data_IF_694832421668
#
_entry.id   IF_694832421668
#
_cell.length_a   1.000
_cell.length_b   1.000
_cell.length_c   1.000
_cell.angle_alpha   90.00
_cell.angle_beta   90.00
_cell.angle_gamma   90.00
#
_symmetry.space_group_name_H-M   'P 1'
#
loop_
_entity.id
_entity.type
_entity.pdbx_description
1 polymer ?
#
# COMPACT_ATOMS: atom_id res chain seq x y z
N UNK A 1 -12.52 -7.95 -10.95
CA UNK A 1 -13.66 -6.97 -10.65
C UNK A 1 -13.51 -6.26 -9.01
N UNK A 2 -13.40 -5.13 -8.58
CA UNK A 2 -12.77 -4.05 -7.42
C UNK A 2 -14.15 -4.43 -6.47
N UNK A 3 -13.41 -5.26 -5.31
CA UNK A 3 -13.96 -5.69 -4.28
C UNK A 3 -15.39 -4.58 -3.74
N UNK A 4 -14.86 -3.37 -3.93
CA UNK A 4 -15.87 -2.23 -3.41
C UNK A 4 -17.38 -2.03 -4.20
N UNK A 5 -16.61 -2.78 -5.79
CA UNK A 5 -18.23 -2.63 -6.53
C UNK A 5 -18.97 -4.14 -5.84
N UNK A 6 -18.80 -5.18 -5.46
CA UNK A 6 -19.36 -5.76 -4.65
C UNK A 6 -19.98 -5.20 -3.23
N UNK A 7 -19.26 -4.60 -2.50
CA UNK A 7 -20.09 -3.80 -0.75
C UNK A 7 -20.79 -2.79 -1.54
N UNK A 8 -20.71 -2.27 -2.57
CA UNK A 8 -21.64 -0.83 -3.57
C UNK A 8 -23.16 -1.33 -3.91
N UNK A 9 -22.72 -2.70 -4.14
CA UNK A 9 -24.07 -3.70 -4.96
C UNK A 9 -24.79 -4.20 -3.80
N UNK A 10 -24.23 -4.98 -2.75
CA UNK A 10 -24.96 -5.14 -1.81
C UNK A 10 -25.48 -4.15 -0.78
N UNK A 11 -24.66 -3.41 -0.37
CA UNK A 11 -25.21 -1.62 0.06
C UNK A 11 -26.38 -1.03 -0.81
N UNK A 12 -26.47 -0.77 -2.11
CA UNK A 12 -27.55 -0.46 -3.25
C UNK A 12 -28.85 -1.14 -3.21
N UNK A 13 -28.32 -2.34 -3.02
CA UNK A 13 -29.76 -3.51 -2.49
C UNK A 13 -30.90 -3.11 -1.84
N UNK A 14 -30.33 -2.40 -0.52
CA UNK A 14 -30.51 -2.56 0.78
C UNK A 14 -30.85 -0.85 1.52
N UNK A 15 -30.32 0.25 0.60
CA UNK A 15 -30.71 1.45 1.26
C UNK A 15 -32.20 1.17 2.22
N UNK A 16 -32.58 0.86 3.56
CA UNK A 16 -33.38 1.60 4.16
C UNK A 16 -33.00 3.12 4.31
N UNK A 17 -33.69 4.07 3.70
CA UNK A 17 -33.68 5.31 4.24
C UNK A 17 -33.76 5.63 5.46
N UNK A 18 -32.40 6.19 6.28
CA UNK A 18 -32.73 7.19 7.33
C UNK A 18 -33.93 8.27 7.31
N UNK A 19 -35.17 8.47 8.17
CA UNK A 19 -35.48 9.90 7.80
C UNK A 19 -34.78 10.94 7.88
N UNK A 20 -35.29 12.00 7.30
CA UNK A 20 -34.97 13.04 6.99
C UNK A 20 -33.45 14.02 5.63
N UNK A 21 -32.89 12.38 5.09
CA UNK A 21 -31.87 12.87 3.76
C UNK A 21 -32.56 12.05 2.79
N UNK A 22 -32.89 13.61 1.57
CA UNK A 22 -33.23 13.64 0.26
C UNK A 22 -31.73 12.91 -0.15
N UNK A 23 -31.74 11.90 -0.21
CA UNK A 23 -30.40 11.52 -1.66
C UNK A 23 -31.75 10.19 -2.66
N UNK A 24 -31.63 10.43 -3.66
CA UNK A 24 -31.76 10.55 -4.82
C UNK A 24 -32.02 8.30 -4.82
N UNK A 25 -33.02 7.86 -4.12
CA UNK A 25 -33.09 6.70 -4.44
C UNK A 25 -34.22 6.40 -5.41
N UNK A 26 -33.73 4.87 -6.10
CA UNK A 26 -35.16 5.16 -7.07
C UNK A 26 -36.29 4.59 -6.86
N UNK A 27 -37.46 4.76 -6.54
CA UNK A 27 -38.51 4.74 -6.24
C UNK A 27 -39.09 3.02 -6.07
N UNK A 28 -39.71 2.93 -5.05
CA UNK A 28 -39.88 1.02 -4.26
C UNK A 28 -40.71 0.22 -5.35
N UNK A 29 -40.31 0.54 -6.63
CA UNK A 29 -40.92 -0.45 -7.66
C UNK A 29 -39.42 -1.81 -7.70
N UNK A 30 -38.28 -1.02 -7.85
CA UNK A 30 -37.58 -1.90 -8.53
C UNK A 30 -37.06 -2.96 -7.31
N UNK A 31 -37.33 -2.88 -5.93
CA UNK A 31 -36.99 -3.68 -5.27
C UNK A 31 -37.69 -5.00 -5.16
N UNK A 32 -39.24 -5.01 -5.43
CA UNK A 32 -39.91 -6.37 -6.00
C UNK A 32 -39.73 -7.13 -7.54
N UNK A 33 -39.02 -6.31 -8.11
CA UNK A 33 -38.79 -6.65 -9.32
C UNK A 33 -37.72 -7.47 -9.60
N UNK A 34 -36.56 -7.14 -8.79
CA UNK A 34 -35.50 -7.82 -8.44
C UNK A 34 -35.15 -9.26 -8.25
N UNK A 35 -36.02 -9.94 -7.47
CA UNK A 35 -36.45 -10.89 -7.21
C UNK A 35 -36.80 -11.98 -7.82
N UNK A 36 -38.21 -11.37 -8.55
CA UNK A 36 -38.73 -12.10 -9.60
C UNK A 36 -37.72 -12.41 -11.03
N UNK A 37 -37.35 -10.99 -11.69
CA UNK A 37 -36.63 -11.25 -12.52
C UNK A 37 -35.48 -12.22 -12.27
N UNK A 38 -34.77 -11.97 -11.19
CA UNK A 38 -33.81 -13.13 -10.73
C UNK A 38 -34.53 -14.20 -10.83
N UNK A 39 -35.23 -14.51 -10.09
CA UNK A 39 -36.11 -16.34 -10.03
C UNK A 39 -35.88 -17.00 -11.64
N UNK A 40 -36.73 -15.77 -12.42
CA UNK A 40 -36.96 -16.12 -13.53
C UNK A 40 -35.57 -16.81 -14.48
N UNK A 41 -34.49 -15.99 -14.29
CA UNK A 41 -33.16 -15.79 -14.62
C UNK A 41 -32.91 -17.07 -14.63
N UNK A 42 -32.51 -17.62 -12.96
CA UNK A 42 -31.89 -18.62 -12.48
C UNK A 42 -32.52 -20.03 -12.62
N UNK A 43 -34.30 -20.31 -12.82
CA UNK A 43 -34.65 -21.15 -13.48
C UNK A 43 -34.44 -21.45 -14.69
N UNK A 44 -33.80 -20.14 -15.92
CA UNK A 44 -33.95 -20.43 -16.87
C UNK A 44 -32.45 -20.92 -17.39
N UNK A 45 -31.34 -20.98 -16.59
CA UNK A 45 -30.23 -21.45 -16.53
C UNK A 45 -29.32 -20.24 -17.14
N UNK A 46 -29.82 -19.28 -17.17
CA UNK A 46 -29.34 -18.00 -17.67
C UNK A 46 -28.19 -16.78 -17.11
N UNK A 47 -27.29 -16.45 -17.44
CA UNK A 47 -26.62 -15.49 -16.71
C UNK A 47 -27.18 -14.48 -16.16
N UNK A 48 -26.82 -14.12 -15.43
CA UNK A 48 -27.28 -12.93 -14.42
C UNK A 48 -26.43 -12.17 -13.01
N UNK A 49 -26.97 -11.30 -12.72
CA UNK A 49 -26.15 -10.55 -11.36
C UNK A 49 -25.62 -11.34 -10.00
N UNK A 50 -26.80 -12.68 -10.24
CA UNK A 50 -26.71 -13.17 -8.84
C UNK A 50 -25.62 -14.49 -9.13
N UNK A 51 -25.61 -15.15 -10.39
CA UNK A 51 -24.42 -15.86 -10.33
C UNK A 51 -23.21 -15.02 -11.02
N UNK A 52 -23.00 -13.85 -11.03
CA UNK A 52 -22.00 -13.30 -11.18
C UNK A 52 -21.53 -13.02 -9.81
N UNK A 53 -22.27 -13.01 -8.68
CA UNK A 53 -21.76 -12.74 -7.46
C UNK A 53 -21.54 -13.92 -6.69
N UNK A 54 -22.43 -14.79 -6.97
CA UNK A 54 -21.67 -16.40 -6.43
C UNK A 54 -20.62 -16.58 -6.91
N UNK A 55 -20.14 -16.43 -8.04
CA UNK A 55 -18.67 -16.35 -8.61
C UNK A 55 -17.81 -15.78 -8.13
N UNK A 56 -18.23 -14.37 -7.84
CA UNK A 56 -17.24 -13.34 -7.22
C UNK A 56 -16.77 -13.62 -6.09
N UNK A 57 -17.98 -14.04 -4.79
CA UNK A 57 -17.43 -14.57 -3.69
C UNK A 57 -16.96 -15.91 -3.80
N UNK A 58 -17.01 -17.13 -4.53
CA UNK A 58 -16.44 -18.31 -4.82
C UNK A 58 -14.94 -17.94 -5.15
N UNK A 59 -14.72 -17.17 -5.48
CA UNK A 59 -13.15 -16.54 -6.25
C UNK A 59 -12.29 -15.55 -5.16
N UNK A 60 -12.94 -15.48 -3.84
CA UNK A 60 -12.38 -14.65 -2.75
C UNK A 60 -11.09 -15.77 -2.19
N UNK A 61 -9.97 -15.10 -1.87
CA UNK A 61 -9.15 -15.58 -1.41
C UNK A 61 -9.55 -16.67 -0.14
N UNK A 62 -10.51 -15.55 0.91
CA UNK A 62 -11.48 -17.48 1.60
C UNK A 62 -12.76 -17.16 0.81
N UNK A 63 -12.96 -18.21 0.15
CA UNK A 63 -14.61 -18.13 -0.58
C UNK A 63 -15.59 -17.83 0.52
N UNK A 64 -16.44 -17.27 0.29
CA UNK A 64 -17.92 -17.05 0.75
C UNK A 64 -19.54 -17.52 0.23
N UNK A 65 -19.67 -18.41 0.73
CA UNK A 65 -21.22 -19.36 0.01
C UNK A 65 -22.27 -17.89 0.03
N UNK A 66 -22.98 -17.91 -0.94
CA UNK A 66 -24.26 -17.39 -1.16
C UNK A 66 -25.25 -17.90 -0.29
N UNK A 67 -26.10 -17.86 0.22
CA UNK A 67 -27.10 -18.62 0.44
C UNK A 67 -28.41 -18.29 -0.44
N UNK A 68 -29.61 -19.04 -0.29
CA UNK A 68 -30.48 -19.38 -1.29
C UNK A 68 -31.34 -17.74 -1.32
N UNK A 69 -31.76 -17.19 -2.39
CA UNK A 69 -32.81 -16.25 -2.41
C UNK A 69 -33.79 -16.21 -1.20
N UNK A 70 -34.40 -17.30 -0.55
CA UNK A 70 -35.39 -17.27 0.18
C UNK A 70 -34.83 -16.91 1.90
N UNK A 71 -33.19 -17.04 1.65
CA UNK A 71 -32.67 -17.52 3.07
C UNK A 71 -31.97 -16.26 3.13
N UNK A 72 -32.25 -14.89 2.71
CA UNK A 72 -31.64 -13.89 2.38
C UNK A 72 -32.06 -12.85 3.29
N UNK A 73 -31.80 -12.50 4.63
CA UNK A 73 -32.59 -11.99 5.70
C UNK A 73 -31.68 -10.64 5.49
N UNK A 74 -32.13 -8.90 6.41
CA UNK A 74 -31.22 -8.06 6.49
C UNK A 74 -30.03 -8.45 7.42
N UNK A 75 -30.09 -9.84 8.49
CA UNK A 75 -28.90 -10.24 8.75
C UNK A 75 -27.64 -11.01 8.24
N UNK A 76 -28.16 -11.93 7.49
CA UNK A 76 -27.55 -12.66 6.74
C UNK A 76 -26.71 -11.86 5.78
N UNK A 77 -27.35 -10.86 5.35
CA UNK A 77 -26.81 -9.93 4.39
C UNK A 77 -25.48 -8.95 5.27
N UNK A 78 -25.77 -8.68 5.99
CA UNK A 78 -24.80 -8.08 7.07
C UNK A 78 -23.83 -8.65 7.49
N UNK A 79 -23.82 -10.46 7.15
CA UNK A 79 -22.87 -11.45 8.02
C UNK A 79 -22.22 -11.71 6.91
N UNK A 80 -22.89 -11.67 5.56
CA UNK A 80 -22.33 -11.57 4.59
C UNK A 80 -20.72 -11.00 4.05
N UNK A 81 -21.63 -9.57 4.24
CA UNK A 81 -20.42 -8.14 4.20
C UNK A 81 -19.62 -8.28 5.57
N UNK A 82 -19.85 -8.99 6.82
CA UNK A 82 -18.65 -9.54 7.52
C UNK A 82 -17.48 -10.41 6.81
N UNK A 83 -17.92 -11.33 6.05
CA UNK A 83 -17.48 -12.51 5.56
C UNK A 83 -16.56 -11.81 4.19
N UNK A 84 -17.21 -11.20 3.33
CA UNK A 84 -16.55 -10.38 2.28
C UNK A 84 -15.36 -9.24 2.67
N UNK A 85 -15.41 -8.68 3.79
CA UNK A 85 -14.55 -7.96 4.53
C UNK A 85 -13.74 -8.69 5.01
N UNK A 86 -13.71 -9.80 5.47
CA UNK A 86 -12.72 -10.20 6.26
C UNK A 86 -12.05 -11.21 5.19
N UNK A 87 -12.31 -11.67 4.03
CA UNK A 87 -11.88 -12.33 3.19
C UNK A 87 -10.62 -11.59 2.28
N UNK A 88 -11.04 -10.36 1.95
CA UNK A 88 -10.48 -8.65 1.28
C UNK A 88 -9.16 -8.56 2.03
N UNK A 89 -9.38 -8.35 3.35
CA UNK A 89 -8.52 -8.02 4.17
C UNK A 89 -7.25 -9.05 4.30
N UNK A 90 -8.17 -10.35 4.67
CA UNK A 90 -6.68 -11.53 4.61
C UNK A 90 -6.09 -11.22 3.10
N UNK A 91 -6.53 -11.37 2.25
CA UNK A 91 -5.92 -11.05 0.75
C UNK A 91 -5.23 -10.17 0.28
N UNK A 92 -5.31 -8.64 1.53
CA UNK A 92 -4.32 -7.47 1.13
C UNK A 92 -3.36 -7.79 2.39
N UNK A 93 -3.40 -8.55 3.24
CA UNK A 93 -2.33 -8.65 4.12
C UNK A 93 -1.30 -9.93 3.36
N UNK A 94 -1.90 -10.69 2.68
CA UNK A 94 -1.21 -12.18 1.85
C UNK A 94 0.28 -11.42 0.77
N UNK A 95 -1.06 -10.40 0.09
CA UNK A 95 -0.26 -9.54 -0.74
C UNK A 95 0.69 -8.59 -0.21
N UNK A 96 0.69 -8.03 0.82
CA UNK A 96 1.65 -7.23 1.40
C UNK A 96 2.38 -7.68 1.64
N UNK A 97 2.83 -8.65 2.39
CA UNK A 97 3.51 -9.95 3.56
C UNK A 97 4.37 -10.92 1.84
N UNK A 98 3.62 -11.39 1.04
CA UNK A 98 4.28 -11.60 0.10
C UNK A 98 5.18 -10.60 -1.28
N UNK A 99 4.89 -9.61 -1.24
CA UNK A 99 5.57 -8.69 -1.81
C UNK A 99 6.91 -7.89 -1.42
N UNK A 100 7.95 -8.17 -2.31
CA UNK A 100 9.63 -7.70 -1.82
C UNK A 100 9.28 -6.49 -2.08
N UNK A 101 8.30 -5.60 -2.90
CA UNK A 101 8.78 -4.36 -2.80
C UNK A 101 8.28 -3.36 -1.53
N UNK A 102 7.36 -3.92 -0.71
CA UNK A 102 6.45 -3.45 0.20
C UNK A 102 7.35 -4.42 2.24
N UNK A 103 8.37 -4.43 1.76
CA UNK A 103 9.61 -4.93 2.90
C UNK A 103 9.74 -3.96 3.66
N UNK A 104 9.60 -2.43 3.68
CA UNK A 104 9.54 -1.12 4.50
C UNK A 104 8.17 -1.33 5.17
N UNK A 105 7.26 -2.12 4.55
CA UNK A 105 5.95 -1.85 5.54
C UNK A 105 5.85 -3.08 6.30
N UNK A 106 6.56 -4.38 5.87
CA UNK A 106 6.17 -5.74 6.85
C UNK A 106 6.35 -5.35 7.90
N UNK A 107 5.63 -5.89 8.71
CA UNK A 107 5.66 -6.32 10.13
C UNK A 107 5.16 -4.95 10.93
N UNK A 108 4.78 -3.66 10.22
CA UNK A 108 4.61 -2.22 10.43
C UNK A 108 3.47 -2.35 11.83
N UNK A 109 4.02 -1.76 12.73
CA UNK A 109 2.79 -1.41 14.29
C UNK A 109 2.23 0.30 13.87
N UNK A 110 1.27 0.30 13.70
CA UNK A 110 1.05 1.97 13.89
C UNK A 110 0.58 2.24 15.16
N UNK A 111 1.46 3.35 15.32
CA UNK A 111 1.03 3.97 16.53
C UNK A 111 -0.38 4.46 16.86
N UNK A 112 -1.03 4.17 17.74
CA UNK A 112 -2.30 4.57 18.33
C UNK A 112 -1.83 5.59 19.69
N UNK A 113 -2.88 6.66 19.88
CA UNK A 113 -2.55 7.74 20.67
C UNK A 113 -2.68 7.45 22.23
N UNK A 114 -3.40 6.03 21.98
CA UNK A 114 -3.88 5.74 23.95
C UNK A 114 -3.76 4.34 24.13
N UNK A 115 -3.24 3.68 23.03
CA UNK A 115 -3.34 2.16 22.94
C UNK A 115 -1.77 2.25 22.47
N UNK A 116 -1.28 0.23 23.07
CA UNK A 116 -0.11 -0.12 22.28
C UNK A 116 -0.29 -0.25 20.91
N UNK A 117 0.52 -0.15 19.94
CA UNK A 117 1.07 -0.37 18.63
C UNK A 117 0.63 -1.32 17.83
N UNK A 118 -0.64 -1.21 16.86
CA UNK A 118 -1.30 -2.77 16.41
C UNK A 118 -0.80 -2.76 14.92
N UNK A 119 -1.17 -3.95 14.84
CA UNK A 119 -0.79 -4.09 13.27
C UNK A 119 -2.35 -4.31 12.82
N UNK A 120 -2.68 -3.31 11.57
CA UNK A 120 -3.38 -2.94 10.89
C UNK A 120 -3.24 -2.28 9.70
N UNK A 121 -3.72 -3.38 8.53
CA UNK A 121 -3.57 -3.68 7.40
C UNK A 121 -4.43 -2.18 6.60
N UNK A 122 -5.26 -1.80 6.79
CA UNK A 122 -6.04 -0.77 6.03
C UNK A 122 -6.29 0.23 7.42
N UNK A 123 -5.96 1.54 7.09
CA UNK A 123 -6.13 2.36 8.34
C UNK A 123 -5.52 3.75 7.55
N UNK A 124 -6.30 4.95 7.97
CA UNK A 124 -5.58 6.28 7.51
C UNK A 124 -4.57 6.32 8.53
N UNK A 125 -3.11 6.51 7.50
CA UNK A 125 -1.96 6.34 8.06
C UNK A 125 -1.47 7.84 8.90
N UNK A 126 -1.04 8.11 10.40
CA UNK A 126 -0.48 9.45 10.67
C UNK A 126 -0.04 10.09 9.69
N UNK A 127 1.15 9.84 9.01
CA UNK A 127 1.84 10.34 8.37
C UNK A 127 1.40 11.48 7.39
N UNK A 128 0.43 10.87 7.32
CA UNK A 128 -0.50 11.71 6.47
C UNK A 128 -0.92 12.85 6.64
N UNK A 129 -1.56 12.93 7.92
CA UNK A 129 -1.75 14.13 8.93
C UNK A 129 -1.26 14.56 9.34
N UNK A 130 0.00 14.30 9.78
CA UNK A 130 1.23 15.15 10.66
C UNK A 130 2.27 16.00 9.68
N UNK A 131 2.40 14.80 8.36
CA UNK A 131 3.52 16.37 7.47
C UNK A 131 2.68 17.09 6.65
N UNK A 132 2.62 18.18 7.65
CA UNK A 132 2.18 19.56 6.94
C UNK A 132 2.68 19.62 5.17
N UNK A 133 4.25 19.30 4.95
CA UNK A 133 4.61 19.94 3.71
C UNK A 133 3.88 18.59 2.70
N UNK A 134 3.12 19.10 1.86
CA UNK A 134 3.05 17.84 0.49
C UNK A 134 4.12 17.10 0.04
N UNK A 135 5.28 17.53 -0.14
CA UNK A 135 6.81 16.82 -1.06
C UNK A 135 7.09 16.46 -0.53
N UNK A 136 7.32 16.74 1.20
CA UNK A 136 8.05 15.66 2.13
C UNK A 136 7.05 14.37 2.47
N UNK A 137 5.75 14.69 2.75
CA UNK A 137 4.72 13.60 2.54
C UNK A 137 4.61 12.84 1.24
N UNK A 138 4.86 13.23 0.09
CA UNK A 138 4.74 12.25 -1.20
C UNK A 138 6.03 11.81 -1.08
N UNK A 139 7.25 12.06 -0.80
CA UNK A 139 8.58 12.06 -0.67
C UNK A 139 8.58 10.25 0.30
N UNK A 140 7.80 10.52 1.46
CA UNK A 140 7.73 9.63 2.22
C UNK A 140 7.04 8.53 1.87
N UNK A 141 5.87 8.70 1.57
CA UNK A 141 4.87 7.54 0.15
C UNK A 141 5.39 7.11 -0.52
N UNK A 142 6.35 7.65 -1.37
CA UNK A 142 6.81 6.76 -2.18
C UNK A 142 8.05 6.15 -1.92
N UNK A 143 8.76 6.37 -1.25
CA UNK A 143 9.63 5.18 -0.02
C UNK A 143 9.12 4.50 0.61
N UNK A 144 7.78 3.99 0.98
CA UNK A 144 7.11 3.36 1.74
C UNK A 144 6.55 2.27 0.56
N UNK A 145 5.78 2.82 -0.54
CA UNK A 145 5.39 2.07 -1.59
C UNK A 145 6.53 1.39 -2.85
N UNK A 146 7.43 1.58 -2.27
CA UNK A 146 8.39 1.47 -3.78
C UNK A 146 8.23 1.96 -4.92
N UNK A 147 7.90 3.51 -5.10
CA UNK A 147 7.85 4.06 -6.23
C UNK A 147 8.49 5.74 -5.86
N UNK A 148 10.38 5.25 -5.14
CA UNK A 148 11.07 6.19 -4.92
C UNK A 148 11.90 6.32 -6.39
N UNK A 149 12.45 7.26 -6.35
CA UNK A 149 13.59 7.38 -7.65
C UNK A 149 14.66 6.54 -7.88
N UNK A 150 15.49 5.78 -6.77
CA UNK A 150 15.94 5.37 -6.62
C UNK A 150 16.79 4.19 -7.97
N UNK A 151 17.78 3.16 -8.25
CA UNK A 151 17.69 2.51 -9.48
C UNK A 151 17.47 0.72 -8.73
N UNK A 152 17.53 0.61 -7.79
CA UNK A 152 16.75 -0.53 -7.25
C UNK A 152 15.12 -0.43 -7.64
N UNK A 153 14.27 -0.04 -7.25
CA UNK A 153 13.06 0.95 -7.99
C UNK A 153 13.09 0.83 -9.47
N UNK A 154 13.60 1.68 -9.87
CA UNK A 154 13.44 2.30 -11.40
C UNK A 154 13.67 1.30 -12.26
N UNK A 155 14.70 0.60 -12.33
CA UNK A 155 15.49 -0.82 -13.26
C UNK A 155 15.04 -1.81 -13.18
N UNK A 156 13.53 -2.29 -11.59
CA UNK A 156 12.91 -3.40 -12.10
C UNK A 156 12.27 -3.23 -13.10
N UNK A 157 11.96 -1.96 -13.67
CA UNK A 157 10.62 -2.03 -14.56
C UNK A 157 11.32 -2.13 -15.96
N UNK A 158 10.97 -2.76 -17.35
CA UNK A 158 11.24 -2.63 -18.85
C UNK A 158 11.16 -1.02 -18.80
N UNK A 159 12.15 -0.46 -19.58
CA UNK A 159 12.25 1.24 -20.39
C UNK A 159 11.58 1.01 -21.86
N UNK A 160 11.45 1.92 -22.16
CA UNK A 160 11.51 2.05 -23.80
C UNK A 160 12.75 2.02 -24.07
N UNK A 161 13.78 2.13 -23.17
CA UNK A 161 15.32 1.93 -24.09
C UNK A 161 16.18 0.75 -23.49
N UNK A 162 15.07 -0.17 -22.61
CA UNK A 162 15.94 -0.51 -22.06
C UNK A 162 15.19 -1.83 -22.19
N UNK A 163 15.06 -2.85 -22.55
CA UNK A 163 14.05 -4.09 -22.85
C UNK A 163 14.03 -5.09 -21.90
N UNK A 164 15.06 -5.15 -21.10
CA UNK A 164 15.62 -6.39 -20.21
C UNK A 164 15.59 -5.68 -18.85
N UNK A 165 14.75 -6.17 -17.55
CA UNK A 165 14.96 -6.23 -16.42
C UNK A 165 16.69 -5.97 -16.02
N UNK A 166 16.80 -4.81 -15.49
CA UNK A 166 18.27 -5.28 -14.85
C UNK A 166 18.23 -5.91 -13.56
N UNK A 167 19.41 -7.53 -12.98
CA UNK A 167 19.41 -7.82 -11.92
C UNK A 167 19.44 -7.10 -10.55
N UNK A 168 19.30 -7.26 -9.64
CA UNK A 168 18.81 -6.74 -8.41
C UNK A 168 21.01 -6.05 -8.22
N UNK A 169 21.41 -6.66 -8.70
CA UNK A 169 22.60 -6.29 -7.60
C UNK A 169 23.96 -5.55 -8.77
N UNK A 170 23.06 -5.42 -10.19
CA UNK A 170 23.55 -4.61 -11.14
C UNK A 170 22.88 -3.36 -11.10
N UNK A 171 22.06 -3.09 -10.24
CA UNK A 171 21.18 -1.74 -9.98
C UNK A 171 22.58 -1.02 -9.14
N UNK A 172 23.73 -0.61 -9.77
CA UNK A 172 24.77 0.19 -9.03
C UNK A 172 24.33 1.49 -8.90
N UNK A 173 25.03 1.87 -7.60
CA UNK A 173 24.58 3.62 -7.38
C UNK A 173 25.12 4.54 -8.33
N UNK A 174 24.21 5.75 -8.68
CA UNK A 174 24.59 6.42 -9.90
C UNK A 174 25.60 7.23 -9.61
N UNK A 175 26.16 7.16 -8.51
CA UNK A 175 27.27 8.47 -7.79
C UNK A 175 28.55 7.55 -8.34
N UNK A 176 28.45 6.37 -8.63
CA UNK A 176 29.76 5.37 -8.79
C UNK A 176 30.49 4.84 -7.92
N UNK A 177 29.34 4.21 -6.18
CA UNK A 177 29.82 3.65 -5.49
C UNK A 177 29.51 2.19 -5.84
N UNK A 178 30.50 1.18 -5.38
CA UNK A 178 30.43 -0.26 -5.56
C UNK A 178 29.28 -1.01 -4.37
N UNK A 179 28.26 -0.78 -4.61
CA UNK A 179 27.08 -0.93 -4.05
C UNK A 179 25.50 -0.93 -5.02
N UNK A 180 24.71 -1.28 -4.64
CA UNK A 180 23.64 -1.41 -4.77
C UNK A 180 22.73 -0.19 -4.19
N UNK A 181 22.14 0.80 -5.97
CA UNK A 181 21.37 1.91 -5.05
C UNK A 181 20.19 1.36 -3.96
N UNK A 182 19.86 1.10 -2.92
CA UNK A 182 19.19 0.75 -2.50
C UNK A 182 18.61 1.90 -1.42
N UNK A 183 17.24 1.99 -0.80
CA UNK A 183 16.93 2.93 0.46
C UNK A 183 18.20 3.34 1.19
N UNK A 184 18.59 1.84 1.93
CA UNK A 184 19.60 1.78 2.93
C UNK A 184 20.65 2.57 2.52
N UNK A 185 20.77 2.35 1.21
CA UNK A 185 22.43 3.14 0.89
C UNK A 185 22.00 4.88 0.32
N UNK A 186 21.40 4.82 0.25
CA UNK A 186 20.71 6.28 -0.17
C UNK A 186 21.09 7.35 0.98
N UNK A 187 20.19 6.63 1.96
CA UNK A 187 19.74 7.34 3.18
C UNK A 187 21.19 7.32 4.11
N UNK A 188 21.84 6.35 4.51
CA UNK A 188 22.54 6.09 5.04
C UNK A 188 24.16 5.80 4.61
N UNK A 189 24.29 5.68 3.38
CA UNK A 189 25.80 5.21 3.46
C UNK A 189 26.33 5.52 2.07
N UNK A 190 25.44 6.27 1.26
CA UNK A 190 25.63 7.00 0.17
C UNK A 190 27.04 8.05 0.47
N UNK A 191 28.50 8.13 0.17
CA UNK A 191 29.53 8.82 0.36
C UNK A 191 29.95 9.86 -0.86
N UNK A 192 29.41 9.58 -1.95
CA UNK A 192 29.87 10.25 -2.78
C UNK A 192 29.83 11.74 -3.63
N UNK A 193 28.52 12.03 -2.25
CA UNK A 193 28.28 13.46 -2.72
C UNK A 193 28.16 13.86 -1.37
N UNK A 194 29.05 15.09 -1.33
CA UNK A 194 29.43 16.00 -0.03
C UNK A 194 28.22 16.66 0.70
N UNK A 195 26.97 17.11 -0.29
CA UNK A 195 25.75 17.43 0.44
C UNK A 195 24.90 16.23 0.96
N UNK A 196 24.98 15.02 0.86
CA UNK A 196 24.64 13.78 0.99
C UNK A 196 25.03 13.59 2.22
N UNK A 197 26.55 13.42 3.20
CA UNK A 197 27.01 13.53 4.32
C UNK A 197 26.60 14.97 5.07
N UNK A 198 26.69 16.14 4.99
CA UNK A 198 25.97 17.34 5.72
C UNK A 198 24.67 16.80 5.93
N UNK A 199 23.66 16.43 5.07
CA UNK A 199 22.37 16.27 5.19
C UNK A 199 21.78 14.85 6.23
N UNK A 200 22.91 13.83 6.54
CA UNK A 200 22.82 12.67 7.07
C UNK A 200 23.32 13.25 8.33
N UNK A 201 24.76 14.05 8.63
CA UNK A 201 25.62 14.60 10.16
C UNK A 201 23.68 15.53 10.78
N UNK A 202 23.36 16.31 10.06
CA UNK A 202 21.94 17.15 10.08
C UNK A 202 20.78 16.24 10.96
N UNK A 203 20.56 14.89 10.18
CA UNK A 203 19.70 13.88 10.42
C UNK A 203 19.70 13.28 11.59
N UNK A 204 21.08 12.90 11.93
CA UNK A 204 21.85 11.83 13.23
C UNK A 204 21.69 12.89 14.13
N UNK A 205 21.85 14.60 13.93
CA UNK A 205 22.34 14.85 15.43
C UNK A 205 20.43 15.48 15.67
N UNK A 206 19.67 15.65 14.73
CA UNK A 206 17.95 16.06 14.71
C UNK A 206 17.60 14.58 15.53
N UNK A 207 17.95 13.51 15.31
CA UNK A 207 17.25 12.15 15.81
C UNK A 207 18.03 11.46 16.94
N UNK A 208 19.36 11.83 17.27
CA UNK A 208 20.29 11.28 18.44
C UNK A 208 19.07 10.56 19.71
N UNK A 209 18.41 11.88 20.43
CA UNK A 209 17.52 11.87 21.16
C UNK A 209 16.19 10.74 21.42
N UNK A 210 15.72 10.76 19.90
CA UNK A 210 14.67 10.59 19.79
C UNK A 210 14.83 8.58 19.47
N UNK A 211 15.92 8.66 18.62
CA UNK A 211 16.56 7.22 18.10
C UNK A 211 17.89 6.83 18.21
N UNK A 212 18.65 6.59 19.27
CA UNK A 212 19.51 6.88 20.01
C UNK A 212 20.64 5.61 18.60
N UNK A 213 19.92 4.59 18.19
CA UNK A 213 20.44 3.80 17.37
C UNK A 213 21.12 3.79 16.72
N UNK A 214 20.46 5.60 16.00
CA UNK A 214 21.07 6.00 14.35
C UNK A 214 21.70 6.58 14.54
N UNK A 215 22.57 6.75 15.65
CA UNK A 215 24.22 6.83 15.86
C UNK A 215 25.17 5.88 14.83
N UNK A 216 24.57 4.26 15.35
CA UNK A 216 25.09 3.39 15.01
C UNK A 216 24.47 2.20 13.90
N UNK A 217 24.01 3.24 12.77
CA UNK A 217 23.46 2.34 11.80
C UNK A 217 24.72 1.55 10.76
N UNK A 218 24.67 0.50 11.06
CA UNK A 218 25.60 -0.57 9.82
C UNK A 218 24.33 -1.48 8.93
N UNK A 219 24.95 -1.43 7.43
CA UNK A 219 24.72 -2.75 6.66
C UNK A 219 23.46 -3.74 7.15
N UNK A 220 23.76 -4.24 8.07
CA UNK A 220 22.96 -5.21 9.24
C UNK A 220 21.44 -4.76 9.86
N UNK A 221 21.57 -3.82 10.27
CA UNK A 221 20.90 -3.12 10.94
C UNK A 221 19.59 -1.99 10.39
N UNK A 222 20.33 -1.69 9.20
CA UNK A 222 19.81 -0.06 8.36
C UNK A 222 18.37 -0.11 8.32
N UNK A 223 17.85 -1.28 7.44
CA UNK A 223 16.21 -1.41 7.47
C UNK A 223 15.26 -2.09 8.58
N UNK A 224 16.13 -2.00 10.04
CA UNK A 224 15.14 -2.35 11.23
C UNK A 224 15.04 -0.95 11.69
N UNK A 225 16.66 0.05 11.97
CA UNK A 225 16.60 1.37 12.28
C UNK A 225 15.30 2.19 11.05
N UNK A 226 15.48 1.88 10.15
CA UNK A 226 14.54 2.89 8.77
C UNK A 226 13.34 2.65 9.47
N UNK A 227 13.01 1.46 9.23
CA UNK A 227 11.50 0.90 10.05
C UNK A 227 11.06 1.82 11.36
N UNK A 228 12.03 1.54 12.00
CA UNK A 228 11.26 2.25 13.41
C UNK A 228 11.22 3.53 13.76
N UNK A 229 12.10 4.39 12.61
CA UNK A 229 12.11 5.93 12.59
C UNK A 229 11.03 6.03 11.66
N UNK A 230 10.20 5.66 10.62
CA UNK A 230 9.47 5.91 9.59
C UNK A 230 7.86 5.81 10.36
N UNK A 231 7.80 4.49 11.50
CA UNK A 231 6.52 4.29 12.30
C UNK A 231 6.31 4.91 13.09
N UNK A 232 6.86 5.84 13.98
CA UNK A 232 6.47 6.84 14.78
C UNK A 232 6.78 7.98 14.68
N UNK A 233 5.49 8.87 15.45
CA UNK A 233 4.35 10.18 15.03
C UNK A 233 5.91 11.12 15.31
N UNK A 234 6.79 10.88 16.19
CA UNK A 234 7.97 12.00 16.35
C UNK A 234 9.01 12.42 15.46
N UNK A 235 8.98 10.81 15.00
CA UNK A 235 10.31 10.91 13.83
C UNK A 235 10.11 10.98 12.91
N UNK A 236 8.51 10.86 12.30
CA UNK A 236 8.45 10.74 10.78
C UNK A 236 7.98 11.90 9.77
N UNK A 237 8.35 12.73 10.71
CA UNK A 237 8.22 14.37 9.99
C UNK A 237 9.27 14.50 9.46
N UNK A 238 10.39 14.44 10.46
CA UNK A 238 12.02 14.73 10.50
C UNK A 238 12.60 13.74 9.03
N UNK A 239 12.18 12.06 9.14
CA UNK A 239 12.44 11.57 8.04
C UNK A 239 11.86 11.39 6.63
N UNK A 240 10.79 12.17 6.84
CA UNK A 240 10.02 12.44 5.44
C UNK A 240 10.80 13.35 4.58
N UNK A 241 11.00 14.59 5.53
CA UNK A 241 12.03 16.03 5.21
C UNK A 241 13.49 15.13 4.77
N UNK A 242 14.04 14.27 5.06
CA UNK A 242 15.14 13.79 4.91
C UNK A 242 15.37 13.37 3.12
N UNK A 243 14.33 12.07 3.40
CA UNK A 243 14.29 11.68 2.24
C UNK A 243 14.01 12.35 1.38
N UNK A 244 12.79 13.33 1.19
CA UNK A 244 12.70 14.44 0.14
C UNK A 244 13.97 14.90 0.06
N UNK A 245 14.42 15.17 0.32
CA UNK A 245 15.86 16.00 0.39
C UNK A 245 17.02 14.97 -0.23
N UNK A 246 17.24 13.89 0.30
CA UNK A 246 18.11 12.92 -0.29
C UNK A 246 17.85 12.44 -1.94
N UNK A 247 16.07 12.75 -1.98
CA UNK A 247 15.80 12.04 -3.31
C UNK A 247 16.13 12.89 -4.42
N UNK A 248 16.06 14.41 -4.02
CA UNK A 248 16.17 15.74 -4.49
C UNK A 248 17.72 15.33 -5.11
N UNK A 249 18.55 14.74 -4.59
CA UNK A 249 19.82 15.16 -4.64
C UNK A 249 19.87 14.10 -5.97
N UNK A 250 19.41 12.73 -5.33
CA UNK A 250 19.67 11.27 -6.19
C UNK A 250 18.84 11.72 -7.83
N UNK A 251 17.91 12.86 -7.84
CA UNK A 251 17.50 13.04 -8.52
C UNK A 251 18.19 13.88 -10.30
N UNK A 252 19.16 14.47 -9.53
CA UNK A 252 20.41 15.60 -10.14
C UNK A 252 21.02 14.75 -10.86
N UNK A 253 21.39 13.64 -10.65
CA UNK A 253 22.38 12.59 -11.45
C UNK A 253 21.66 11.44 -12.42
N UNK A 254 21.76 11.04 -13.32
CA UNK A 254 21.33 9.96 -14.42
C UNK A 254 21.69 8.91 -14.04
N UNK A 255 20.98 8.04 -13.44
CA UNK A 255 21.19 6.60 -13.24
C UNK A 255 22.05 5.78 -14.44
N UNK A 256 22.95 5.03 -14.24
CA UNK A 256 24.17 4.24 -14.68
C UNK A 256 23.46 2.70 -14.95
N UNK A 257 23.27 2.76 -16.07
CA UNK A 257 23.03 1.32 -16.59
C UNK A 257 23.82 0.15 -17.25
N UNK A 258 23.27 -1.07 -16.88
CA UNK A 258 24.43 -2.00 -17.09
C UNK A 258 24.54 -1.82 -19.02
N UNK A 259 25.64 -2.50 -19.00
CA UNK A 259 26.06 -2.54 -20.13
C UNK A 259 25.25 -3.80 -20.71
N UNK A 260 24.49 -4.18 -21.88
CA UNK A 260 24.37 -5.26 -21.87
C UNK A 260 25.32 -6.44 -22.13
N UNK A 261 25.06 -6.91 -21.35
CA UNK A 261 25.98 -8.65 -21.14
C UNK A 261 26.13 -8.92 -22.55
N UNK A 262 26.88 -9.16 -23.82
CA UNK A 262 26.61 -9.93 -24.73
C UNK A 262 26.50 -11.05 -24.55
N UNK A 263 25.30 -11.62 -24.25
CA UNK A 263 25.52 -13.60 -24.26
C UNK A 263 25.55 -14.28 -25.45
#
# INVERSE_FOLDING_TARGET
MRVWSIVFVLNGLFIVPKPGMESRAPPSRTACAIPESLRTLLKNGLQGYWMDLVYALKNLCSPVDLPALPDLTSLVCAELGKAVYSSAMKHLEAEMAASTRLYLLHDRREPLAKEAPKKITVVFRHYLGLITNAKHRKALTRLLVSQHPLAVERMRYKSRYHRATVARDDRLCRFGCNATETVEHALFFCEADPGLGDLRAKFVAAMQHLEPRICSVSPWNATNILKSIIFWRDTVCRVAKFAYRVFGIFDTVPMVWPEARAE
#
